data_IF_045484467751
#
_entry.id   IF_045484467751
#
_cell.length_a   1.000
_cell.length_b   1.000
_cell.length_c   1.000
_cell.angle_alpha   90.00
_cell.angle_beta   90.00
_cell.angle_gamma   90.00
#
_symmetry.space_group_name_H-M   'P 1'
#
loop_
_entity.id
_entity.type
_entity.pdbx_description
1 polymer ?
#
# COMPACT_ATOMS: atom_id res chain seq x y z
N UNK A 1 13.81 2.92 -0.71
CA UNK A 1 12.87 3.14 -2.06
C UNK A 1 12.93 4.61 -2.45
N UNK A 2 13.46 5.61 -3.82
CA UNK A 2 13.16 6.75 -3.77
C UNK A 2 11.84 7.48 -3.47
N UNK A 3 11.88 8.35 -3.12
CA UNK A 3 10.31 9.22 -3.10
C UNK A 3 9.86 9.65 -4.33
N UNK A 4 10.72 9.69 -5.45
CA UNK A 4 10.34 9.71 -6.95
C UNK A 4 9.41 8.31 -7.00
N UNK A 5 9.94 7.12 -7.13
CA UNK A 5 9.71 5.86 -7.54
C UNK A 5 7.84 5.87 -6.65
N UNK A 6 7.49 6.28 -5.43
CA UNK A 6 6.40 6.22 -4.70
C UNK A 6 5.53 6.77 -5.56
N UNK A 7 6.02 8.31 -5.90
CA UNK A 7 4.98 9.40 -6.78
C UNK A 7 4.91 9.21 -7.74
N UNK A 8 5.57 8.36 -8.39
CA UNK A 8 5.03 8.46 -10.08
C UNK A 8 4.24 6.88 -9.36
N UNK A 9 4.27 5.70 -9.28
CA UNK A 9 3.50 4.91 -8.76
C UNK A 9 1.76 5.41 -8.49
N UNK A 10 2.03 5.88 -7.25
CA UNK A 10 0.70 7.26 -7.05
C UNK A 10 -0.07 7.92 -7.68
N UNK A 11 0.94 8.72 -8.81
CA UNK A 11 0.34 9.74 -10.04
C UNK A 11 -0.46 8.62 -10.52
N UNK A 12 0.10 7.03 -11.09
CA UNK A 12 -0.23 6.36 -12.25
C UNK A 12 -1.36 5.60 -11.67
N UNK A 13 -1.84 5.69 -10.67
CA UNK A 13 -3.11 5.00 -9.60
C UNK A 13 -3.91 5.73 -9.08
N UNK A 14 -3.98 7.39 -9.19
CA UNK A 14 -4.69 7.95 -8.55
C UNK A 14 -5.81 8.00 -9.45
N UNK A 15 -6.89 8.29 -9.31
CA UNK A 15 -8.43 8.57 -9.82
C UNK A 15 -8.66 6.85 -10.58
N UNK A 16 -7.83 6.33 -10.79
CA UNK A 16 -7.85 4.87 -11.24
C UNK A 16 -9.10 3.89 -10.50
N UNK A 17 -10.62 4.40 -10.92
CA UNK A 17 -11.20 3.49 -10.20
C UNK A 17 -11.47 2.04 -10.14
N UNK A 18 -11.42 1.78 -9.42
CA UNK A 18 -11.44 -0.10 -8.88
C UNK A 18 -12.61 -0.45 -10.15
N UNK A 19 -12.64 -0.94 -11.12
CA UNK A 19 -13.31 -1.93 -11.43
C UNK A 19 -14.48 -3.01 -10.50
N UNK A 20 -15.24 -3.12 -10.88
CA UNK A 20 -16.24 -4.39 -10.28
C UNK A 20 -15.31 -5.18 -9.85
N UNK A 21 -14.09 -5.63 -10.34
CA UNK A 21 -13.09 -7.04 -9.82
C UNK A 21 -12.34 -6.42 -9.14
N UNK A 22 -12.00 -4.92 -9.12
CA UNK A 22 -10.78 -4.40 -8.48
C UNK A 22 -10.78 -4.94 -6.70
N UNK A 23 -9.71 -5.34 -6.26
CA UNK A 23 -9.38 -5.84 -5.22
C UNK A 23 -8.30 -5.24 -4.38
N UNK A 24 -8.48 -5.11 -2.89
CA UNK A 24 -7.44 -4.77 -1.73
C UNK A 24 -7.37 -5.58 -0.95
N UNK A 25 -6.45 -6.50 -0.72
CA UNK A 25 -5.75 -7.38 0.00
C UNK A 25 -5.02 -7.06 1.06
N UNK A 26 -4.93 -7.91 2.35
CA UNK A 26 -4.23 -7.25 3.76
C UNK A 26 -3.96 -8.55 4.14
N UNK A 27 -2.71 -9.30 4.16
CA UNK A 27 -1.69 -9.96 4.81
C UNK A 27 -1.37 -10.08 5.89
N UNK A 28 -1.52 -9.91 7.13
CA UNK A 28 -1.07 -9.80 8.25
C UNK A 28 -0.68 -11.38 8.81
N UNK A 29 -0.04 -11.70 9.02
CA UNK A 29 0.67 -13.12 9.57
C UNK A 29 1.40 -13.01 10.83
N UNK A 30 1.07 -13.92 11.77
CA UNK A 30 1.58 -14.10 13.47
C UNK A 30 3.03 -14.09 13.27
N UNK A 31 3.56 -14.67 12.35
CA UNK A 31 5.00 -15.29 11.67
C UNK A 31 5.63 -13.93 11.17
N UNK A 32 4.97 -13.49 10.63
CA UNK A 32 5.65 -11.68 10.29
C UNK A 32 5.20 -10.87 11.28
N UNK A 33 6.74 -11.36 12.17
CA UNK A 33 6.14 -9.69 13.58
C UNK A 33 6.15 -8.22 13.12
N UNK A 34 6.89 -8.10 11.69
CA UNK A 34 6.97 -6.82 11.60
C UNK A 34 6.94 -6.15 10.16
N UNK A 35 6.49 -7.11 9.70
CA UNK A 35 5.74 -6.43 8.44
C UNK A 35 4.62 -6.99 7.50
N UNK A 36 3.73 -6.02 7.21
CA UNK A 36 1.75 -6.15 6.68
C UNK A 36 2.70 -6.34 5.12
N UNK A 37 1.87 -7.36 4.62
CA UNK A 37 1.70 -7.30 2.92
C UNK A 37 0.43 -6.69 2.84
N UNK A 38 0.32 -5.96 1.56
CA UNK A 38 -0.80 -5.68 1.35
C UNK A 38 -0.70 -5.59 -0.47
N UNK A 39 -1.61 -6.09 -1.12
CA UNK A 39 -1.86 -6.27 -2.64
C UNK A 39 -3.14 -5.38 -2.92
N UNK A 40 -3.32 -4.20 -3.63
CA UNK A 40 -4.16 -3.46 -4.22
C UNK A 40 -3.93 -3.38 -5.51
N UNK A 41 -5.42 -3.19 -6.43
CA UNK A 41 -5.33 -3.02 -8.15
C UNK A 41 -6.20 -2.31 -8.10
N UNK A 42 -6.59 -1.12 -7.55
CA UNK A 42 -7.48 -0.17 -7.19
C UNK A 42 -6.78 1.66 -6.92
N UNK A 43 -7.67 2.91 -6.47
CA UNK A 43 -7.10 3.82 -6.26
C UNK A 43 -5.74 3.96 -4.72
N UNK A 44 -6.49 2.69 -4.47
CA UNK A 44 -5.94 2.42 -2.86
C UNK A 44 -4.76 2.46 -2.67
N UNK A 45 -3.68 1.99 -3.71
CA UNK A 45 -2.36 2.39 -3.78
C UNK A 45 -2.09 3.70 -3.74
N UNK A 46 -3.11 4.51 -4.31
CA UNK A 46 -2.85 5.70 -3.94
C UNK A 46 -2.32 6.40 -2.74
N UNK A 47 -3.82 6.14 -1.90
CA UNK A 47 -4.03 6.38 -0.24
C UNK A 47 -2.96 5.59 0.54
N UNK A 48 -2.58 4.38 0.18
CA UNK A 48 -1.73 3.45 1.18
C UNK A 48 -0.57 4.74 1.01
N UNK A 49 0.26 5.26 -0.13
CA UNK A 49 1.43 5.79 -0.63
C UNK A 49 1.30 6.57 0.28
N UNK A 50 0.44 8.02 0.25
CA UNK A 50 -0.27 9.24 0.93
C UNK A 50 -0.57 8.71 2.54
N UNK A 51 -0.46 7.75 2.97
CA UNK A 51 -0.54 7.71 4.55
C UNK A 51 0.64 7.21 4.87
N UNK A 52 1.19 6.30 4.50
CA UNK A 52 2.26 5.34 5.15
C UNK A 52 3.59 5.58 3.97
N UNK A 53 3.44 6.42 3.06
CA UNK A 53 4.79 6.15 2.03
C UNK A 53 6.02 6.20 3.01
N UNK A 54 6.29 6.99 3.98
CA UNK A 54 7.48 6.65 4.70
C UNK A 54 7.65 4.95 5.76
N UNK A 55 7.02 4.29 5.87
CA UNK A 55 6.98 3.37 6.17
C UNK A 55 7.04 2.37 5.22
N UNK A 56 7.26 2.66 3.84
CA UNK A 56 6.90 1.14 2.72
C UNK A 56 8.20 0.66 2.92
N UNK A 57 9.00 -0.96 2.86
CA UNK A 57 9.95 -1.21 3.01
C UNK A 57 10.34 -1.48 1.43
N UNK A 58 9.29 -2.51 0.53
CA UNK A 58 9.06 -3.17 -0.63
C UNK A 58 7.98 -2.19 -1.37
N UNK A 59 7.84 -2.53 -2.74
CA UNK A 59 6.86 -2.68 -3.43
C UNK A 59 7.20 -3.03 -4.99
N UNK A 60 6.06 -4.07 -4.96
CA UNK A 60 6.31 -4.92 -6.56
C UNK A 60 5.03 -4.23 -7.20
N UNK A 61 5.27 -4.12 -8.58
CA UNK A 61 4.47 -3.50 -8.98
C UNK A 61 3.97 -4.98 -10.38
N UNK A 62 3.44 -5.15 -10.39
CA UNK A 62 3.00 -6.75 -11.34
C UNK A 62 1.68 -5.12 -12.46
N UNK A 63 1.44 -6.51 -13.69
CA UNK A 63 0.75 -5.51 -14.68
C UNK A 63 -0.74 -5.48 -14.49
N UNK A 64 -1.22 -6.02 -13.39
CA UNK A 64 -2.57 -5.80 -12.83
C UNK A 64 -2.68 -5.18 -11.52
N UNK A 65 -1.80 -4.80 -10.62
CA UNK A 65 -1.83 -4.14 -9.44
C UNK A 65 -0.23 -4.19 -8.64
N UNK A 66 -0.18 -3.69 -7.48
CA UNK A 66 0.76 -3.23 -6.51
C UNK A 66 0.77 -3.87 -5.53
N UNK A 67 1.54 -4.26 -4.65
CA UNK A 67 2.44 -5.40 -3.80
C UNK A 67 2.99 -4.51 -3.17
N UNK A 68 2.93 -4.52 -1.49
CA UNK A 68 3.08 -3.37 -0.78
C UNK A 68 3.88 -4.26 0.51
N UNK A 69 5.47 -3.92 0.66
CA UNK A 69 5.89 -4.78 2.13
C UNK A 69 5.41 -2.92 3.08
N UNK A 70 5.26 -3.44 4.47
CA UNK A 70 5.02 -1.91 4.84
C UNK A 70 5.25 -2.38 6.43
N UNK A 71 5.81 -1.55 7.11
CA UNK A 71 6.44 -1.58 8.68
C UNK A 71 4.81 -2.10 9.35
N UNK A 72 5.00 -2.50 10.00
CA UNK A 72 3.79 -2.74 11.54
C UNK A 72 3.60 -1.71 12.10
N UNK A 73 4.90 -1.10 12.07
CA UNK A 73 4.30 0.77 12.63
C UNK A 73 3.33 1.41 12.36
N UNK A 74 3.24 1.18 10.99
CA UNK A 74 2.53 2.25 10.11
C UNK A 74 0.73 1.25 9.95
N UNK A 75 0.61 0.01 10.75
CA UNK A 75 -0.41 -0.73 10.33
C UNK A 75 -1.68 0.18 11.57
N UNK A 76 -2.87 -0.22 11.44
CA UNK A 76 -4.30 -0.27 12.51
C UNK A 76 -4.98 -0.88 12.26
N UNK A 77 -4.97 -2.21 11.52
CA UNK A 77 -5.69 -3.04 11.30
C UNK A 77 -6.67 -2.96 10.28
N UNK A 78 -7.01 -4.40 9.38
CA UNK A 78 -8.41 -4.28 8.46
C UNK A 78 -9.05 -2.87 8.18
N UNK A 79 -9.83 -2.83 9.09
CA UNK A 79 -10.90 -1.55 9.01
C UNK A 79 -10.49 -0.17 8.87
N UNK A 80 -9.57 0.24 9.25
CA UNK A 80 -8.92 1.84 9.06
C UNK A 80 -7.22 1.25 8.30
N UNK A 81 -6.87 0.26 8.05
CA UNK A 81 -5.73 -0.62 7.18
C UNK A 81 -4.41 0.72 7.57
N UNK A 82 -4.21 1.78 7.45
CA UNK A 82 -2.79 2.58 7.82
C UNK A 82 -3.19 3.85 8.58
N UNK A 83 -2.23 4.10 9.62
CA UNK A 83 -1.73 5.40 10.08
C UNK A 83 -1.52 6.39 9.32
N UNK A 84 -1.78 7.52 9.22
CA UNK A 84 -1.01 8.79 8.64
C UNK A 84 0.24 9.40 9.62
N UNK A 85 1.23 8.66 8.55
CA UNK A 85 2.45 8.76 9.21
C UNK A 85 2.83 10.74 8.65
N UNK A 86 2.80 11.56 9.54
CA UNK A 86 3.24 13.03 8.80
C UNK A 86 5.21 12.71 8.97
N UNK A 87 5.35 13.09 7.57
CA UNK A 87 6.75 12.97 7.06
C UNK A 87 7.47 14.17 7.81
#
# INVERSE_FOLDING_TARGET
>A
MTKKELNEIKLRWKGKGGGPESETTIADSKLDKEIVHVWSCNSDISKIIDRCGSAILKIREDNHGVGFEIHRSAFRGAAYAFKVLKQ
#
